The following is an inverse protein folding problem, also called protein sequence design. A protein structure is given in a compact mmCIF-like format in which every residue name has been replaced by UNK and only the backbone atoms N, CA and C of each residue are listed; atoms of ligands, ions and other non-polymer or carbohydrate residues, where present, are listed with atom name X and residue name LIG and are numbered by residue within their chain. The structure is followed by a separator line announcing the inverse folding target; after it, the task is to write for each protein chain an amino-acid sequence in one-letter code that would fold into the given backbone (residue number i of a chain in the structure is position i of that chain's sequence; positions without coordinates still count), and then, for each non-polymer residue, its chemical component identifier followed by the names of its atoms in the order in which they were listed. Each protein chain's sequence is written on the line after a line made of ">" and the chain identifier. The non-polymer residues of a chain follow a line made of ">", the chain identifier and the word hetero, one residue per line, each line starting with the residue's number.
data_IF_721060494279
#
_entry.id   IF_721060494279
#
_cell.length_a   1.000
_cell.length_b   1.000
_cell.length_c   1.000
_cell.angle_alpha   90.00
_cell.angle_beta   90.00
_cell.angle_gamma   90.00
#
_symmetry.space_group_name_H-M   'P 1'
#
loop_
_entity.id
_entity.type
_entity.pdbx_description
1 polymer ?
#
# COMPACT_ATOMS: atom_id res chain seq x y z
N UNK A 1 -70.99 -45.11 -10.49
CA UNK A 1 -70.47 -45.31 -12.03
C UNK A 1 -71.10 -43.95 -12.45
N UNK A 2 -70.33 -43.28 -12.78
CA UNK A 2 -70.12 -42.02 -13.35
C UNK A 2 -69.17 -42.02 -14.35
N UNK A 3 -69.75 -41.51 -15.85
CA UNK A 3 -68.27 -41.24 -16.64
C UNK A 3 -68.77 -39.83 -17.39
N UNK A 4 -67.23 -39.52 -17.51
CA UNK A 4 -66.81 -38.84 -18.61
C UNK A 4 -68.12 -37.76 -19.27
N UNK A 5 -67.53 -36.18 -19.96
CA UNK A 5 -66.58 -36.11 -20.90
C UNK A 5 -66.07 -34.57 -20.51
N UNK A 6 -64.86 -34.68 -21.21
CA UNK A 6 -64.17 -33.38 -21.69
C UNK A 6 -64.64 -32.81 -22.28
N UNK A 7 -64.34 -31.20 -22.54
CA UNK A 7 -63.72 -30.11 -23.38
C UNK A 7 -63.47 -29.22 -23.48
N UNK A 8 -61.88 -29.10 -24.27
CA UNK A 8 -61.35 -28.43 -24.18
C UNK A 8 -61.77 -26.77 -25.63
N UNK A 9 -61.24 -25.61 -25.35
CA UNK A 9 -61.20 -24.74 -26.57
C UNK A 9 -60.01 -23.79 -26.18
N UNK A 10 -59.13 -23.65 -26.94
CA UNK A 10 -58.43 -22.78 -27.30
C UNK A 10 -58.46 -21.40 -27.96
N UNK A 11 -57.91 -20.58 -26.78
CA UNK A 11 -58.41 -19.19 -27.30
C UNK A 11 -56.80 -18.46 -27.73
N UNK A 12 -56.76 -17.83 -28.99
CA UNK A 12 -55.60 -17.20 -29.37
C UNK A 12 -56.14 -16.21 -29.42
N UNK A 13 -55.61 -14.91 -29.06
CA UNK A 13 -56.32 -12.94 -29.27
C UNK A 13 -55.28 -12.32 -30.26
N UNK A 14 -55.30 -12.11 -31.36
CA UNK A 14 -54.95 -11.10 -32.39
C UNK A 14 -54.72 -9.94 -31.87
N UNK A 15 -53.72 -9.63 -32.12
CA UNK A 15 -53.08 -8.18 -32.34
C UNK A 15 -52.29 -7.19 -33.04
N UNK A 16 -53.50 -5.96 -33.40
CA UNK A 16 -53.46 -5.39 -34.81
C UNK A 16 -52.35 -4.27 -35.07
N UNK A 17 -51.94 -4.43 -35.76
CA UNK A 17 -50.76 -3.22 -36.16
C UNK A 17 -50.31 -2.28 -35.39
N UNK A 18 -49.28 -2.05 -35.41
CA UNK A 18 -48.68 -0.28 -35.17
C UNK A 18 -47.76 -0.07 -36.73
N UNK A 19 -47.70 1.19 -37.16
CA UNK A 19 -47.42 1.86 -38.21
C UNK A 19 -46.10 2.29 -38.62
N UNK A 20 -45.42 1.89 -39.39
CA UNK A 20 -44.04 2.92 -40.06
C UNK A 20 -44.44 4.04 -40.51
N UNK A 21 -43.88 4.89 -39.52
CA UNK A 21 -43.35 6.53 -39.92
C UNK A 21 -41.95 6.40 -40.08
N UNK A 22 -41.15 6.53 -41.86
CA UNK A 22 -40.18 7.05 -42.42
C UNK A 22 -40.53 8.50 -41.82
N UNK A 23 -39.33 9.19 -42.37
CA UNK A 23 -39.33 10.94 -42.63
C UNK A 23 -39.37 11.44 -41.81
N UNK A 24 -38.46 12.71 -41.78
CA UNK A 24 -36.86 13.32 -42.78
C UNK A 24 -36.41 14.11 -41.56
N UNK A 25 -35.19 14.11 -42.36
CA UNK A 25 -34.23 15.39 -42.44
C UNK A 25 -34.66 16.24 -41.11
N UNK A 26 -33.31 16.58 -40.55
CA UNK A 26 -33.15 17.97 -40.28
C UNK A 26 -31.11 18.30 -40.22
N UNK A 27 -30.88 18.59 -41.43
CA UNK A 27 -30.03 19.82 -41.05
C UNK A 27 -28.68 19.84 -41.20
N UNK A 28 -27.64 19.46 -41.79
CA UNK A 28 -26.43 20.39 -42.11
C UNK A 28 -25.89 21.39 -41.94
N UNK A 29 -25.40 22.75 -41.80
CA UNK A 29 -24.59 23.51 -42.45
C UNK A 29 -24.06 24.98 -41.76
N UNK A 30 -23.01 24.60 -41.35
CA UNK A 30 -22.19 25.66 -41.18
C UNK A 30 -22.42 26.81 -40.50
N UNK A 31 -21.46 27.21 -39.63
CA UNK A 31 -20.47 28.70 -39.51
C UNK A 31 -19.20 28.63 -39.41
N UNK A 32 -18.22 28.21 -39.94
CA UNK A 32 -16.82 28.74 -39.34
C UNK A 32 -16.38 29.74 -40.38
N UNK A 33 -15.57 30.71 -39.78
CA UNK A 33 -14.36 31.39 -39.99
C UNK A 33 -14.85 33.33 -39.85
N UNK A 34 -13.92 33.86 -38.53
CA UNK A 34 -12.91 33.96 -38.69
C UNK A 34 -11.73 34.16 -37.85
N UNK A 35 -10.85 34.04 -38.59
CA UNK A 35 -9.37 34.36 -37.62
C UNK A 35 -8.75 34.29 -35.92
N UNK A 36 -7.35 34.36 -35.85
CA UNK A 36 -6.34 34.26 -36.59
C UNK A 36 -5.23 33.46 -35.57
N UNK A 37 -4.44 32.77 -36.24
CA UNK A 37 -3.18 31.76 -36.08
C UNK A 37 -2.74 32.47 -34.66
N UNK A 38 -1.95 31.34 -33.79
CA UNK A 38 -0.81 30.98 -33.57
C UNK A 38 -0.59 29.42 -33.37
N UNK A 39 0.38 28.87 -34.21
CA UNK A 39 1.28 27.73 -33.79
C UNK A 39 2.11 27.62 -32.62
N UNK A 40 2.10 26.91 -31.94
CA UNK A 40 2.82 26.63 -30.57
C UNK A 40 2.65 25.04 -29.79
N UNK A 41 4.17 24.56 -30.70
CA UNK A 41 4.38 23.40 -29.68
C UNK A 41 3.49 22.46 -28.81
N UNK A 42 3.23 21.55 -28.57
CA UNK A 42 3.05 20.31 -27.37
C UNK A 42 4.46 19.95 -26.80
N UNK A 43 4.99 21.54 -25.45
CA UNK A 43 5.95 20.87 -25.03
C UNK A 43 5.30 20.47 -23.44
N UNK A 44 5.96 19.16 -23.24
CA UNK A 44 5.67 18.28 -21.78
C UNK A 44 6.41 19.57 -20.90
N UNK A 45 5.55 19.94 -20.33
CA UNK A 45 6.29 20.53 -18.74
C UNK A 45 6.01 19.64 -17.81
N UNK A 46 7.36 19.25 -18.02
CA UNK A 46 8.38 18.78 -16.38
C UNK A 46 8.23 20.34 -15.17
N UNK A 47 6.88 19.76 -14.75
CA UNK A 47 7.00 20.72 -13.61
C UNK A 47 7.71 20.18 -12.20
N UNK A 48 8.86 20.96 -12.46
CA UNK A 48 9.97 20.34 -10.97
C UNK A 48 9.00 21.01 -9.37
N UNK A 49 8.24 20.40 -8.83
CA UNK A 49 7.28 20.66 -8.03
C UNK A 49 8.45 20.88 -6.34
N UNK A 50 9.37 22.16 -6.83
CA UNK A 50 9.63 22.52 -5.16
C UNK A 50 8.63 23.51 -4.75
N UNK A 51 7.62 22.99 -3.83
CA UNK A 51 7.64 23.74 -2.60
C UNK A 51 7.34 24.69 -2.43
N UNK A 52 6.05 25.46 -2.88
CA UNK A 52 5.50 26.47 -2.06
C UNK A 52 3.88 27.12 -2.47
N UNK A 53 3.08 25.81 -2.08
CA UNK A 53 2.17 25.62 -3.23
C UNK A 53 1.04 26.11 -2.46
N UNK A 54 0.78 27.37 -2.08
CA UNK A 54 -0.69 28.38 -2.16
C UNK A 54 -1.68 28.21 -2.78
N UNK A 55 -2.10 27.05 -2.93
CA UNK A 55 -3.29 26.86 -3.86
C UNK A 55 -4.53 27.79 -3.00
N UNK A 56 -4.76 28.99 -4.04
CA UNK A 56 -5.54 29.89 -4.08
C UNK A 56 -6.72 29.36 -4.37
N UNK A 57 -7.59 28.00 -3.55
CA UNK A 57 -8.60 27.51 -4.04
C UNK A 57 -10.25 28.06 -3.88
N UNK A 58 -10.63 29.03 -4.51
CA UNK A 58 -11.97 29.56 -3.79
C UNK A 58 -13.02 29.07 -4.48
N UNK A 59 -12.74 28.01 -5.25
CA UNK A 59 -13.96 27.59 -5.48
C UNK A 59 -14.11 25.81 -6.01
N UNK A 60 -14.22 25.05 -5.07
CA UNK A 60 -14.54 22.93 -5.19
C UNK A 60 -15.80 22.71 -5.19
N UNK A 61 -16.21 22.23 -6.67
CA UNK A 61 -17.48 21.77 -6.53
C UNK A 61 -18.08 21.01 -5.59
N UNK A 62 -19.18 21.35 -5.09
CA UNK A 62 -19.72 20.40 -3.89
C UNK A 62 -19.84 19.15 -4.01
N UNK A 63 -19.74 18.50 -5.68
CA UNK A 63 -20.06 17.03 -6.22
C UNK A 63 -18.70 16.79 -6.77
N UNK A 64 -17.26 17.42 -5.98
CA UNK A 64 -16.32 16.88 -6.80
C UNK A 64 -15.58 15.51 -6.56
N UNK A 65 -16.07 15.10 -5.48
CA UNK A 65 -15.37 13.95 -4.53
C UNK A 65 -16.40 12.70 -4.81
N UNK A 66 -17.68 12.73 -5.65
CA UNK A 66 -18.56 11.81 -5.67
C UNK A 66 -18.43 11.35 -6.93
N UNK A 67 -19.44 10.00 -6.65
CA UNK A 67 -19.41 8.89 -8.23
C UNK A 67 -20.43 9.25 -8.64
N UNK A 68 -20.60 8.64 -9.65
CA UNK A 68 -21.88 8.37 -10.51
C UNK A 68 -23.11 8.57 -10.08
N UNK A 69 -23.01 7.67 -8.78
CA UNK A 69 -24.47 7.80 -8.03
C UNK A 69 -24.65 8.74 -6.76
N UNK A 70 -23.67 9.16 -7.14
CA UNK A 70 -23.59 10.92 -5.91
C UNK A 70 -22.78 10.09 -4.71
N UNK A 71 -22.32 9.33 -4.00
CA UNK A 71 -22.22 8.66 -3.38
C UNK A 71 -20.34 9.15 -2.72
N UNK A 72 -20.48 9.84 -1.83
CA UNK A 72 -19.11 9.91 -1.39
C UNK A 72 -17.81 9.40 -1.74
N UNK A 73 -17.17 9.89 -2.51
CA UNK A 73 -16.11 9.15 -2.26
C UNK A 73 -14.97 9.70 -1.27
N UNK A 74 -14.05 7.95 -0.45
CA UNK A 74 -13.22 7.87 0.42
C UNK A 74 -12.33 8.07 0.56
N UNK A 75 -11.76 8.79 1.45
CA UNK A 75 -9.90 9.20 1.39
C UNK A 75 -9.19 8.70 2.77
N UNK A 76 -8.07 8.11 2.38
CA UNK A 76 -7.10 8.43 3.97
C UNK A 76 -5.78 9.22 3.80
N UNK A 77 -5.59 9.80 4.17
CA UNK A 77 -4.55 10.36 4.49
C UNK A 77 -3.03 10.23 4.94
N UNK A 78 -2.14 10.20 4.04
CA UNK A 78 -0.84 9.62 5.04
C UNK A 78 0.78 10.34 4.40
N UNK A 79 0.47 11.87 4.66
CA UNK A 79 0.81 12.92 4.02
C UNK A 79 2.48 13.44 5.03
N UNK A 80 2.15 13.42 6.54
CA UNK A 80 2.50 13.08 7.45
C UNK A 80 3.13 14.79 7.76
N UNK A 81 2.37 16.00 7.42
CA UNK A 81 2.26 17.05 7.01
C UNK A 81 0.79 17.63 7.71
N UNK A 82 1.05 17.93 9.22
CA UNK A 82 -0.82 18.15 9.73
C UNK A 82 -1.18 18.88 8.84
N UNK A 83 -0.36 20.12 8.40
CA UNK A 83 -0.68 21.80 7.93
C UNK A 83 -1.63 21.26 6.32
N UNK A 84 -0.65 20.37 5.49
CA UNK A 84 -1.05 20.05 4.56
C UNK A 84 -2.88 18.98 4.49
N UNK A 85 -2.25 17.98 5.10
CA UNK A 85 -3.14 17.44 5.68
C UNK A 85 -4.75 17.69 6.23
N UNK A 86 -4.82 18.53 6.77
CA UNK A 86 -5.99 19.53 7.48
C UNK A 86 -6.25 20.30 6.52
N UNK A 87 -5.80 20.90 5.74
CA UNK A 87 -5.90 22.18 4.41
C UNK A 87 -6.69 20.67 3.11
N UNK A 88 -6.08 19.78 2.77
CA UNK A 88 -6.57 18.30 2.31
C UNK A 88 -7.84 17.95 2.37
N UNK A 89 -8.07 17.90 3.82
CA UNK A 89 -9.02 17.43 4.44
C UNK A 89 -10.48 18.33 4.20
N UNK A 90 -10.30 19.90 4.83
CA UNK A 90 -11.22 20.50 4.13
C UNK A 90 -12.01 20.78 2.69
N UNK A 91 -10.77 20.88 1.69
CA UNK A 91 -11.05 20.46 0.58
C UNK A 91 -11.78 19.24 -0.03
N UNK A 92 -11.26 17.90 0.53
CA UNK A 92 -12.28 16.92 0.45
C UNK A 92 -13.55 16.94 1.06
N UNK A 93 -13.82 17.12 2.12
CA UNK A 93 -15.32 17.19 2.35
C UNK A 93 -16.07 18.96 1.76
N UNK A 94 -15.17 19.53 1.43
CA UNK A 94 -15.82 20.91 0.33
C UNK A 94 -16.29 20.18 -0.76
N UNK A 95 -15.50 19.42 -0.80
CA UNK A 95 -15.72 18.57 -2.45
C UNK A 95 -17.01 17.48 -2.30
N UNK A 96 -17.65 16.77 -1.10
CA UNK A 96 -18.24 15.58 -1.13
C UNK A 96 -17.88 14.76 -0.50
N UNK A 97 -16.62 15.02 -0.22
CA UNK A 97 -15.78 13.35 -0.09
C UNK A 97 -15.97 13.36 1.34
N UNK A 98 -15.44 12.05 1.99
CA UNK A 98 -15.13 11.71 3.14
C UNK A 98 -13.95 11.24 3.36
N UNK A 99 -13.27 11.87 4.82
CA UNK A 99 -12.04 12.06 4.94
C UNK A 99 -11.63 11.01 6.09
N UNK A 100 -11.14 9.79 6.53
CA UNK A 100 -10.95 8.70 7.27
C UNK A 100 -9.71 9.43 8.32
N UNK A 101 -9.90 8.85 9.86
CA UNK A 101 -8.85 9.80 10.74
C UNK A 101 -7.32 8.45 10.81
N UNK A 102 -7.94 7.26 10.14
CA UNK A 102 -6.61 5.68 10.16
C UNK A 102 -6.94 5.06 9.37
N UNK A 103 -5.95 4.37 9.28
CA UNK A 103 -6.38 3.48 7.50
C UNK A 103 -7.14 1.81 8.78
N UNK A 104 -7.34 2.19 9.97
CA UNK A 104 -8.22 0.60 10.38
C UNK A 104 -9.79 1.56 10.28
N UNK A 105 -10.27 2.76 9.99
CA UNK A 105 -11.36 2.99 9.35
C UNK A 105 -12.00 2.98 8.25
N UNK A 106 -11.14 2.83 7.44
CA UNK A 106 -10.74 2.63 5.95
C UNK A 106 -12.04 2.02 5.27
N UNK A 107 -12.79 2.30 4.18
CA UNK A 107 -13.64 1.27 3.67
C UNK A 107 -13.38 0.25 2.35
N UNK A 108 -14.08 -0.72 1.75
CA UNK A 108 -13.62 -1.37 1.03
C UNK A 108 -13.28 -0.65 -0.15
N UNK A 109 -13.40 0.68 -0.63
CA UNK A 109 -13.23 1.57 -1.82
C UNK A 109 -12.40 2.81 -1.28
N UNK A 110 -11.60 2.73 -0.09
CA UNK A 110 -11.20 3.96 0.12
C UNK A 110 -9.57 4.40 -0.42
N UNK A 111 -9.28 5.79 -1.14
CA UNK A 111 -8.38 6.13 -1.36
C UNK A 111 -7.43 6.71 -0.96
N UNK A 112 -6.10 5.67 -0.95
CA UNK A 112 -4.95 5.95 -0.04
C UNK A 112 -3.84 7.32 -0.56
N UNK A 113 -3.64 8.04 -0.29
CA UNK A 113 -2.98 9.54 -0.46
C UNK A 113 -1.86 9.74 0.41
N UNK A 114 -1.04 9.34 -0.59
CA UNK A 114 0.46 9.65 -0.33
C UNK A 114 1.31 10.91 -0.53
N UNK A 115 2.48 11.38 -0.01
CA UNK A 115 3.47 12.09 0.37
C UNK A 115 4.43 11.80 -0.67
N UNK A 116 5.21 12.36 -1.81
CA UNK A 116 5.86 11.99 -2.91
C UNK A 116 6.77 11.04 -2.88
N UNK A 117 7.84 11.23 -0.99
CA UNK A 117 9.03 10.79 -0.43
C UNK A 117 8.50 9.79 0.76
N UNK A 118 7.21 9.85 1.00
CA UNK A 118 6.86 8.76 2.44
C UNK A 118 6.90 7.34 1.56
N UNK A 119 8.24 6.97 2.56
CA UNK A 119 8.24 5.27 2.95
C UNK A 119 6.35 4.87 3.41
N UNK A 120 5.96 4.09 2.55
CA UNK A 120 4.79 3.43 3.08
C UNK A 120 4.73 2.42 3.34
N UNK A 121 5.45 2.36 4.30
CA UNK A 121 5.53 0.60 4.95
C UNK A 121 4.40 -0.25 5.98
N UNK A 122 3.77 0.59 5.82
CA UNK A 122 2.09 0.42 6.75
C UNK A 122 1.04 -0.33 6.42
N UNK A 123 0.84 0.18 4.73
CA UNK A 123 -0.38 0.26 4.37
C UNK A 123 -0.28 -1.61 3.09
N UNK A 124 -1.24 -2.32 3.37
CA UNK A 124 -1.19 -3.36 2.42
C UNK A 124 -2.15 -3.07 1.67
N UNK A 125 -1.86 -2.19 0.50
CA UNK A 125 -2.75 -2.65 -0.88
C UNK A 125 -1.69 -0.95 -2.13
N UNK A 126 -2.68 -0.81 -2.73
CA UNK A 126 -2.32 0.38 -3.59
C UNK A 126 -2.37 1.29 -2.83
N UNK A 127 -1.55 2.83 -3.32
CA UNK A 127 -1.19 4.03 -2.53
C UNK A 127 -1.25 4.98 -3.63
N UNK A 128 -1.58 6.12 -3.61
CA UNK A 128 -1.49 7.31 -4.63
C UNK A 128 -1.00 8.19 -4.55
N UNK A 129 -0.23 9.32 -4.97
CA UNK A 129 0.32 9.97 -4.85
C UNK A 129 -0.29 11.61 -4.71
N UNK A 130 -0.06 12.49 -3.69
CA UNK A 130 -1.01 12.93 -3.11
C UNK A 130 -1.18 14.47 -4.57
N UNK A 131 -0.58 14.07 -5.22
CA UNK A 131 -0.42 14.98 -6.94
C UNK A 131 -2.08 14.61 -7.47
N UNK A 132 -2.55 13.36 -7.30
CA UNK A 132 -3.98 13.42 -7.94
C UNK A 132 -5.30 14.21 -7.19
N UNK A 133 -4.81 14.51 -5.84
CA UNK A 133 -5.92 14.90 -5.53
C UNK A 133 -5.93 16.88 -6.09
N UNK A 134 -4.79 17.59 -5.81
CA UNK A 134 -4.14 18.53 -6.43
C UNK A 134 -4.76 18.91 -8.21
N UNK A 135 -4.44 17.48 -8.63
CA UNK A 135 -5.14 17.61 -10.42
C UNK A 135 -6.69 17.20 -10.45
N UNK A 136 -7.40 16.47 -9.51
CA UNK A 136 -8.73 16.64 -9.12
C UNK A 136 -9.36 18.01 -8.88
N UNK A 137 -8.48 18.78 -8.24
CA UNK A 137 -9.09 20.19 -7.40
C UNK A 137 -8.73 21.18 -8.66
N UNK A 138 -7.70 21.46 -9.60
CA UNK A 138 -7.57 22.26 -10.26
C UNK A 138 -8.06 21.96 -11.41
N UNK A 139 -8.66 20.87 -12.09
CA UNK A 139 -9.69 20.93 -13.14
C UNK A 139 -11.05 20.52 -12.61
N UNK A 140 -11.09 20.81 -11.50
CA UNK A 140 -12.41 20.87 -11.06
C UNK A 140 -13.47 19.28 -11.41
N UNK A 141 -12.11 18.11 -11.66
CA UNK A 141 -12.99 17.18 -11.89
C UNK A 141 -12.34 15.81 -11.38
N UNK A 142 -13.16 14.72 -11.32
CA UNK A 142 -12.40 13.88 -11.06
C UNK A 142 -11.23 13.09 -12.35
N UNK A 143 -10.24 12.79 -12.24
CA UNK A 143 -8.98 12.23 -12.89
C UNK A 143 -8.74 10.72 -12.86
N UNK A 144 -8.44 10.37 -13.97
CA UNK A 144 -8.01 8.92 -13.96
C UNK A 144 -6.35 9.05 -12.78
N UNK A 145 -7.21 7.82 -11.84
CA UNK A 145 -6.37 7.60 -10.43
C UNK A 145 -5.11 6.83 -10.89
N UNK A 146 -5.16 5.95 -11.98
CA UNK A 146 -3.94 5.12 -12.23
C UNK A 146 -2.93 5.97 -12.57
N UNK A 147 -2.41 6.88 -13.14
CA UNK A 147 -1.53 7.96 -13.21
C UNK A 147 -0.65 7.92 -12.05
N UNK A 148 -1.73 8.07 -10.78
CA UNK A 148 -0.56 8.82 -10.19
C UNK A 148 -1.05 7.50 -8.76
N UNK A 149 -0.70 5.94 -9.38
CA UNK A 149 -0.47 4.90 -8.48
C UNK A 149 0.97 5.08 -8.75
N UNK A 150 1.50 5.27 -7.18
CA UNK A 150 2.64 4.61 -6.15
C UNK A 150 3.06 3.47 -5.83
N UNK A 151 4.30 3.15 -6.89
CA UNK A 151 4.43 1.72 -6.71
C UNK A 151 6.04 1.46 -5.82
N UNK A 152 6.36 0.68 -5.32
CA UNK A 152 7.60 0.45 -4.47
C UNK A 152 8.59 0.88 -5.44
N UNK A 153 9.82 1.49 -4.90
CA UNK A 153 10.89 2.43 -5.55
C UNK A 153 10.41 2.98 -7.15
N UNK A 154 9.28 3.50 -7.51
CA UNK A 154 8.41 3.98 -8.49
C UNK A 154 8.90 3.04 -9.75
N UNK A 155 8.77 1.82 -9.54
CA UNK A 155 8.97 1.29 -10.31
C UNK A 155 7.58 0.82 -11.50
N UNK A 156 8.12 0.79 -12.69
CA UNK A 156 6.25 0.36 -13.39
C UNK A 156 5.45 -0.26 -13.11
N UNK A 157 4.39 -0.23 -13.38
CA UNK A 157 2.97 -0.97 -12.81
C UNK A 157 3.07 -2.40 -13.65
N UNK A 158 3.46 -3.67 -13.12
CA UNK A 158 3.86 -4.57 -13.85
C UNK A 158 2.53 -4.83 -14.79
N UNK A 159 1.27 -4.56 -14.32
CA UNK A 159 -0.14 -4.86 -14.47
C UNK A 159 -0.83 -3.34 -14.99
N UNK A 160 -1.67 -3.89 -15.47
CA UNK A 160 -2.66 -2.68 -16.54
C UNK A 160 -4.24 -3.14 -15.68
N UNK A 161 -4.15 -2.54 -14.45
CA UNK A 161 -5.02 -2.65 -14.11
C UNK A 161 -6.04 -1.64 -13.80
N UNK A 162 -7.36 -0.88 -13.61
CA UNK A 162 -7.97 0.23 -13.95
C UNK A 162 -8.70 0.45 -12.26
N UNK A 163 -7.65 0.75 -11.56
CA UNK A 163 -8.34 1.29 -10.00
C UNK A 163 -9.40 1.92 -10.38
N UNK A 164 -10.00 2.62 -11.38
CA UNK A 164 -11.16 4.04 -11.53
C UNK A 164 -12.51 2.52 -11.14
N UNK A 165 -12.29 1.56 -11.24
CA UNK A 165 -13.25 0.28 -11.44
C UNK A 165 -13.39 0.28 -9.65
N UNK A 166 -12.39 0.46 -8.90
CA UNK A 166 -12.39 0.41 -7.30
C UNK A 166 -13.09 1.07 -7.04
N UNK A 167 -12.18 2.26 -7.10
CA UNK A 167 -12.77 3.59 -6.37
C UNK A 167 -12.99 4.59 -6.46
N UNK A 168 -13.70 4.48 -8.19
CA UNK A 168 -15.21 5.25 -8.62
C UNK A 168 -16.00 4.74 -9.20
N UNK A 169 -16.17 3.54 -9.78
CA UNK A 169 -17.53 2.72 -9.89
C UNK A 169 -17.99 1.92 -9.26
N UNK A 170 -16.84 1.60 -7.93
CA UNK A 170 -17.16 0.51 -6.75
C UNK A 170 -17.88 -0.37 -7.46
N UNK A 171 -16.69 -1.11 -8.55
CA UNK A 171 -17.72 -2.44 -9.03
C UNK A 171 -17.12 -3.45 -9.08
N UNK A 172 -15.57 -3.24 -8.24
CA UNK A 172 -15.06 -4.26 -7.59
C UNK A 172 -14.47 -3.55 -6.27
N UNK A 173 -14.40 -4.49 -5.17
CA UNK A 173 -13.74 -4.16 -4.29
C UNK A 173 -12.14 -4.52 -3.92
N UNK A 174 -11.72 -3.35 -3.42
CA UNK A 174 -10.23 -3.83 -3.03
C UNK A 174 -9.60 -5.74 -2.36
N UNK A 175 -10.66 -6.53 -2.14
CA UNK A 175 -10.39 -7.74 -1.80
C UNK A 175 -10.62 -8.62 -2.74
N UNK A 176 -11.20 -8.09 -4.08
CA UNK A 176 -11.08 -8.50 -5.29
C UNK A 176 -10.11 -8.77 -6.12
N UNK A 177 -9.21 -7.38 -5.70
CA UNK A 177 -8.13 -6.95 -6.87
C UNK A 177 -7.24 -8.39 -6.74
N UNK A 178 -6.70 -8.57 -7.72
CA UNK A 178 -5.84 -10.16 -7.63
C UNK A 178 -4.69 -9.39 -6.11
N UNK A 179 -3.87 -10.16 -5.63
CA UNK A 179 -2.63 -10.15 -4.99
C UNK A 179 -1.65 -9.49 -5.79
N UNK A 180 -1.10 -10.02 -6.65
CA UNK A 180 -0.04 -10.15 -7.81
C UNK A 180 -0.41 -8.37 -8.39
N UNK A 181 -1.11 -7.76 -8.33
CA UNK A 181 -1.27 -6.24 -8.62
C UNK A 181 -1.44 -5.35 -7.61
N UNK A 182 -2.30 -5.96 -6.60
CA UNK A 182 -2.01 -4.97 -4.92
C UNK A 182 -0.78 -5.22 -4.92
N UNK A 183 0.29 -6.01 -5.04
CA UNK A 183 1.88 -5.91 -3.74
C UNK A 183 2.85 -5.72 -5.40
N UNK A 184 2.29 -5.42 -6.34
CA UNK A 184 2.95 -5.08 -7.54
C UNK A 184 4.12 -6.01 -7.96
N UNK A 185 3.95 -7.16 -7.55
CA UNK A 185 5.01 -8.70 -7.47
C UNK A 185 4.77 -9.73 -8.86
N UNK A 186 5.99 -9.57 -9.37
CA UNK A 186 6.32 -10.42 -10.67
C UNK A 186 5.83 -11.82 -10.13
N UNK A 187 4.89 -12.28 -11.20
CA UNK A 187 4.21 -13.82 -10.80
C UNK A 187 5.16 -14.92 -10.94
N UNK A 188 5.97 -15.35 -10.01
CA UNK A 188 6.65 -16.36 -10.11
C UNK A 188 6.17 -17.70 -10.73
N UNK A 189 6.00 -17.45 -12.02
CA UNK A 189 5.67 -18.73 -13.13
C UNK A 189 6.76 -19.90 -12.41
N UNK A 190 6.18 -20.17 -11.28
CA UNK A 190 6.83 -22.06 -11.67
C UNK A 190 6.52 -22.66 -13.08
N UNK A 191 7.24 -22.57 -13.57
CA UNK A 191 7.29 -23.28 -14.95
C UNK A 191 7.89 -24.99 -14.06
N UNK A 192 6.63 -25.13 -14.14
CA UNK A 192 6.77 -27.05 -13.33
C UNK A 192 7.48 -27.61 -14.82
N UNK A 193 8.56 -28.04 -14.27
CA UNK A 193 9.08 -29.95 -15.08
C UNK A 193 8.02 -30.87 -14.71
N UNK A 194 7.34 -31.21 -16.13
CA UNK A 194 6.41 -32.12 -15.81
C UNK A 194 7.86 -33.16 -15.66
N UNK A 195 7.20 -33.63 -14.24
CA UNK A 195 8.35 -35.03 -14.34
C UNK A 195 7.14 -36.09 -14.98
N UNK A 196 7.77 -36.60 -16.30
CA UNK A 196 7.28 -37.74 -17.01
C UNK A 196 7.68 -39.33 -16.11
N UNK A 197 6.59 -39.80 -16.03
CA UNK A 197 6.86 -41.00 -14.81
C UNK A 197 7.57 -42.29 -15.36
N UNK A 198 8.52 -42.72 -14.32
CA UNK A 198 9.27 -44.13 -14.31
C UNK A 198 9.26 -44.43 -12.50
N UNK A 199 8.85 -45.62 -12.58
CA UNK A 199 8.58 -46.40 -11.69
C UNK A 199 9.66 -47.12 -11.64
N UNK A 200 10.28 -47.73 -10.72
CA UNK A 200 11.16 -48.71 -10.00
C UNK A 200 10.98 -48.59 -8.14
N UNK A 201 10.66 -50.02 -7.91
CA UNK A 201 10.71 -50.31 -6.51
C UNK A 201 11.85 -50.65 -5.67
N UNK A 202 12.26 -50.65 -4.56
CA UNK A 202 13.19 -50.74 -3.71
C UNK A 202 13.07 -50.69 -2.13
N UNK A 203 12.47 -51.24 -1.26
CA UNK A 203 12.65 -51.44 0.11
C UNK A 203 13.64 -51.67 0.42
N UNK A 204 14.46 -51.03 1.55
CA UNK A 204 15.35 -51.44 2.56
C UNK A 204 15.37 -51.69 3.75
N UNK A 205 15.05 -52.59 5.02
CA UNK A 205 14.86 -51.76 6.52
C UNK A 205 16.16 -52.28 6.72
N UNK A 206 16.05 -51.96 8.18
CA UNK A 206 16.71 -52.73 9.60
C UNK A 206 18.18 -51.54 9.53
N UNK A 207 18.13 -51.10 10.81
CA UNK A 207 18.57 -51.51 12.35
C UNK A 207 20.06 -51.53 12.10
N UNK A 208 21.48 -50.65 13.27
CA UNK A 208 21.30 -51.55 14.28
C UNK A 208 22.02 -50.43 15.43
N UNK A 209 21.42 -49.72 16.63
CA UNK A 209 22.16 -49.93 18.05
C UNK A 209 24.04 -48.98 17.95
N UNK A 210 23.96 -48.24 19.02
CA UNK A 210 23.92 -48.61 20.38
C UNK A 210 24.64 -47.22 21.40
N UNK A 211 24.35 -46.42 22.50
CA UNK A 211 24.53 -46.64 23.67
C UNK A 211 25.73 -45.29 23.36
N UNK A 212 26.25 -44.45 24.65
CA UNK A 212 25.37 -43.80 26.27
C UNK A 212 26.46 -43.21 26.66
N UNK A 213 25.18 -42.10 27.20
CA UNK A 213 25.91 -41.39 28.40
C UNK A 213 25.08 -40.60 29.57
N UNK A 214 25.23 -41.05 30.69
CA UNK A 214 24.39 -40.72 32.09
C UNK A 214 24.63 -39.39 32.52
N UNK A 215 24.12 -38.32 32.72
CA UNK A 215 24.05 -38.14 33.93
C UNK A 215 22.86 -37.57 34.96
N UNK A 216 22.66 -38.03 35.94
CA UNK A 216 21.94 -37.84 36.88
C UNK A 216 21.81 -36.77 37.66
N UNK A 217 20.79 -35.49 38.20
CA UNK A 217 20.22 -35.06 39.45
C UNK A 217 18.95 -34.61 38.98
N UNK A 218 17.97 -35.77 39.55
CA UNK A 218 17.59 -35.65 41.62
C UNK A 218 17.09 -34.42 41.61
N UNK A 219 15.78 -34.27 42.24
CA UNK A 219 14.76 -34.49 42.50
C UNK A 219 15.00 -32.61 43.07
N UNK A 220 13.89 -32.10 43.33
CA UNK A 220 12.54 -32.22 45.02
C UNK A 220 11.34 -31.44 44.32
N UNK A 221 10.21 -32.40 44.86
CA UNK A 221 8.99 -32.66 44.80
C UNK A 221 8.15 -31.36 45.62
N UNK A 222 7.31 -30.33 44.35
CA UNK A 222 5.81 -29.90 45.18
C UNK A 222 4.83 -30.09 44.44
N UNK A 223 3.41 -31.05 45.19
CA UNK A 223 2.13 -31.55 44.12
C UNK A 223 1.18 -30.40 44.51
N UNK A 224 1.01 -30.00 43.90
CA UNK A 224 -0.71 -29.29 44.13
C UNK A 224 -1.64 -29.81 42.54
N UNK A 225 -2.62 -30.28 43.27
CA UNK A 225 -3.62 -31.00 42.71
C UNK A 225 -5.17 -29.69 42.69
N UNK A 226 -5.57 -29.35 41.27
CA UNK A 226 -6.63 -28.69 40.97
C UNK A 226 -7.39 -29.07 40.06
N UNK A 227 -7.73 -29.70 39.63
CA UNK A 227 -8.42 -30.33 38.28
C UNK A 227 -9.81 -29.41 37.80
N UNK A 228 -9.18 -28.72 36.70
CA UNK A 228 -10.07 -27.87 35.90
C UNK A 228 -9.92 -28.17 34.39
N UNK A 229 -11.19 -28.43 33.94
CA UNK A 229 -11.85 -28.84 32.69
C UNK A 229 -10.89 -28.75 31.19
N UNK A 230 -10.71 -29.36 30.15
CA UNK A 230 -9.54 -28.64 28.69
C UNK A 230 -10.50 -28.14 27.99
N UNK A 231 -10.23 -27.09 27.78
CA UNK A 231 -10.55 -25.50 26.82
C UNK A 231 -9.12 -26.22 25.88
N UNK A 232 -9.73 -26.35 24.07
CA UNK A 232 -8.56 -26.12 23.12
C UNK A 232 -8.17 -24.92 22.67
N UNK A 233 -6.50 -24.93 23.55
CA UNK A 233 -5.59 -24.29 23.45
C UNK A 233 -5.18 -24.32 21.82
N UNK A 234 -5.67 -23.33 20.60
CA UNK A 234 -4.86 -23.08 19.37
C UNK A 234 -3.34 -22.89 19.17
N UNK A 235 -2.72 -23.83 19.37
CA UNK A 235 -0.70 -23.46 18.75
C UNK A 235 -0.89 -22.75 17.55
N UNK A 236 -0.84 -21.77 17.99
CA UNK A 236 -0.50 -21.03 16.71
C UNK A 236 1.12 -21.05 16.28
N UNK A 237 1.27 -22.03 15.72
CA UNK A 237 2.72 -22.43 14.55
C UNK A 237 3.43 -20.73 14.28
N UNK A 238 4.12 -20.45 15.23
CA UNK A 238 5.45 -19.33 14.87
C UNK A 238 5.74 -19.83 13.17
N UNK A 239 5.47 -19.38 12.76
CA UNK A 239 5.93 -19.33 11.24
C UNK A 239 7.32 -18.84 10.99
N UNK A 240 8.44 -19.21 11.18
CA UNK A 240 9.60 -18.63 11.03
C UNK A 240 10.33 -18.50 9.70
N UNK A 241 9.79 -17.54 8.73
CA UNK A 241 10.38 -16.55 8.01
C UNK A 241 11.30 -16.30 7.88
N UNK A 242 12.55 -17.45 7.05
CA UNK A 242 13.62 -17.37 6.70
C UNK A 242 13.89 -16.09 5.92
N UNK A 243 13.52 -14.63 6.53
CA UNK A 243 14.41 -13.33 6.00
C UNK A 243 15.44 -13.59 5.46
N UNK A 244 15.97 -13.27 3.79
CA UNK A 244 17.63 -13.26 3.60
C UNK A 244 18.08 -12.00 3.81
N UNK A 245 19.04 -12.19 5.17
CA UNK A 245 19.02 -10.64 5.60
C UNK A 245 20.62 -9.87 4.69
N UNK A 246 20.74 -10.27 3.57
CA UNK A 246 22.02 -9.74 2.92
C UNK A 246 21.67 -9.69 1.55
N UNK A 247 20.28 -8.72 1.17
CA UNK A 247 20.04 -7.88 0.07
C UNK A 247 20.41 -6.68 0.12
N UNK A 248 21.44 -5.73 -0.58
CA UNK A 248 22.20 -5.03 -0.44
C UNK A 248 21.52 -3.50 -0.56
N UNK A 249 20.06 -3.43 0.14
CA UNK A 249 19.36 -2.25 0.34
C UNK A 249 19.76 -0.98 1.01
N UNK A 250 19.82 0.22 0.35
CA UNK A 250 19.93 1.29 0.82
C UNK A 250 19.32 1.41 2.32
N UNK A 251 20.26 2.27 3.00
CA UNK A 251 19.68 3.10 3.86
C UNK A 251 18.67 4.06 3.96
N UNK A 252 17.55 3.85 4.41
CA UNK A 252 16.16 4.99 3.94
C UNK A 252 16.52 6.15 5.14
N UNK A 253 15.61 7.34 4.97
CA UNK A 253 15.96 7.99 5.62
C UNK A 253 15.72 7.88 7.11
N UNK A 254 14.33 7.34 7.36
CA UNK A 254 13.61 7.16 8.44
C UNK A 254 14.47 6.27 9.42
N UNK A 255 15.34 5.13 8.96
CA UNK A 255 16.42 4.59 9.54
C UNK A 255 17.19 5.35 9.94
N UNK A 256 18.26 6.08 9.57
CA UNK A 256 19.08 7.25 9.81
C UNK A 256 18.79 8.16 10.56
N UNK A 257 17.62 8.72 10.84
CA UNK A 257 17.01 9.29 11.86
C UNK A 257 16.87 8.32 12.89
N UNK A 258 16.40 7.33 13.05
CA UNK A 258 15.93 6.34 14.27
C UNK A 258 17.27 6.39 15.05
N UNK A 259 18.32 5.97 14.06
CA UNK A 259 19.82 5.37 14.47
C UNK A 259 20.55 7.00 15.40
N UNK A 260 20.34 7.70 15.05
CA UNK A 260 20.01 9.00 15.39
C UNK A 260 19.94 9.73 16.76
N UNK A 261 18.64 9.09 17.15
CA UNK A 261 17.38 9.45 17.48
C UNK A 261 18.42 8.78 18.71
N UNK A 262 18.23 7.79 18.52
CA UNK A 262 18.71 6.87 19.89
C UNK A 262 20.19 6.33 20.32
N UNK A 263 21.23 7.22 19.63
CA UNK A 263 22.75 7.62 20.35
C UNK A 263 22.34 8.79 20.94
N UNK A 264 21.17 10.00 20.64
CA UNK A 264 20.81 11.01 21.34
C UNK A 264 20.11 10.78 22.86
N UNK A 265 19.49 9.81 22.30
CA UNK A 265 18.28 9.33 23.43
C UNK A 265 19.33 8.65 24.59
N UNK A 266 20.28 7.85 24.88
CA UNK A 266 21.00 7.46 25.37
C UNK A 266 22.38 8.27 25.61
N UNK A 267 22.53 9.61 25.32
CA UNK A 267 23.63 10.18 25.30
C UNK A 267 25.00 9.57 24.94
N UNK A 268 25.19 8.47 24.26
CA UNK A 268 26.09 7.65 24.09
C UNK A 268 26.97 8.08 22.75
N UNK A 269 27.28 9.06 22.90
CA UNK A 269 28.48 10.27 21.60
C UNK A 269 30.07 9.08 21.93
N UNK A 270 30.14 9.03 23.39
CA UNK A 270 31.45 8.70 22.96
C UNK A 270 31.72 7.18 22.91
N UNK A 271 30.62 6.29 23.00
CA UNK A 271 30.34 4.82 22.90
C UNK A 271 30.45 4.61 21.17
N UNK A 272 29.98 5.45 20.59
CA UNK A 272 29.84 5.36 18.50
C UNK A 272 31.15 4.64 17.94
N UNK A 273 32.41 4.82 18.38
CA UNK A 273 33.18 4.07 18.14
C UNK A 273 33.22 2.73 18.74
N UNK A 274 32.86 2.11 19.45
CA UNK A 274 32.65 1.10 19.86
C UNK A 274 31.83 -0.25 18.95
N UNK A 275 31.68 -1.22 19.49
CA UNK A 275 30.29 -1.99 19.55
C UNK A 275 29.09 -2.16 20.43
N UNK A 276 29.17 -2.06 21.44
CA UNK A 276 28.53 -2.15 22.49
C UNK A 276 27.05 -1.57 21.83
N UNK A 277 27.21 -0.59 21.66
CA UNK A 277 25.61 0.47 21.14
C UNK A 277 25.30 -0.16 20.07
N UNK A 278 25.81 -0.17 18.74
CA UNK A 278 25.21 -0.83 17.97
C UNK A 278 24.55 -2.15 18.15
N UNK A 279 25.21 -3.13 18.74
CA UNK A 279 24.65 -4.84 19.21
C UNK A 279 23.63 -4.60 19.96
N UNK A 280 23.38 -3.71 20.53
CA UNK A 280 21.84 -2.91 21.46
C UNK A 280 20.96 -2.32 20.65
N UNK A 281 21.40 -1.86 19.63
CA UNK A 281 20.19 -0.98 18.81
C UNK A 281 20.07 -2.48 17.84
N UNK A 282 20.50 -3.50 17.15
CA UNK A 282 20.35 -4.77 16.42
C UNK A 282 19.69 -5.41 17.62
N UNK A 283 20.27 -5.56 19.19
CA UNK A 283 18.79 -6.17 19.81
C UNK A 283 17.88 -5.83 20.04
N UNK A 284 17.63 -4.34 19.98
CA UNK A 284 16.56 -3.46 20.49
C UNK A 284 15.60 -3.10 18.91
N UNK A 285 16.09 -4.16 18.03
CA UNK A 285 15.46 -4.24 16.52
C UNK A 285 15.58 -2.64 15.72
N UNK A 286 16.25 -1.64 16.48
CA UNK A 286 16.07 -0.47 15.61
C UNK A 286 16.03 0.07 14.43
N UNK A 287 16.91 -0.80 13.51
CA UNK A 287 16.39 -1.08 12.22
C UNK A 287 16.13 -2.05 11.65
N UNK A 288 15.16 -2.42 11.20
CA UNK A 288 14.63 -3.86 10.99
C UNK A 288 15.39 -4.66 9.78
N UNK A 289 15.64 -5.71 10.25
CA UNK A 289 17.02 -6.43 8.74
C UNK A 289 17.97 -6.00 9.28
N UNK A 290 18.80 -5.06 9.77
CA UNK A 290 19.91 -4.74 9.37
C UNK A 290 20.81 -5.16 10.27
N UNK A 291 22.13 -5.69 9.94
CA UNK A 291 23.19 -5.82 11.51
C UNK A 291 23.59 -4.85 11.80
N UNK A 292 24.04 -4.98 13.06
CA UNK A 292 24.74 -4.14 13.77
C UNK A 292 26.31 -3.82 12.89
N UNK A 293 26.82 -4.47 12.21
CA UNK A 293 27.71 -4.20 11.99
C UNK A 293 27.84 -3.12 10.65
N UNK A 294 26.32 -3.07 9.72
CA UNK A 294 26.00 -2.75 8.75
C UNK A 294 25.34 -1.00 9.28
N UNK A 295 25.12 -1.22 10.66
CA UNK A 295 24.57 0.22 10.81
C UNK A 295 25.70 1.12 11.43
N UNK A 296 26.48 0.56 11.88
CA UNK A 296 27.36 1.05 12.20
C UNK A 296 28.40 1.97 11.44
N UNK A 297 28.90 1.15 10.28
CA UNK A 297 29.88 1.34 9.12
C UNK A 297 28.86 2.39 8.26
N UNK A 298 28.11 2.05 7.89
CA UNK A 298 26.56 3.52 7.14
C UNK A 298 26.84 4.59 8.05
N UNK A 299 26.35 4.40 9.69
CA UNK A 299 26.08 5.92 10.41
C UNK A 299 27.79 6.45 9.89
N UNK A 300 29.11 5.93 10.75
CA UNK A 300 30.41 6.55 10.30
C UNK A 300 30.51 6.87 8.80
N UNK A 301 29.73 6.36 7.94
CA UNK A 301 30.59 6.64 6.18
C UNK A 301 29.72 7.96 5.50
N UNK A 302 28.65 8.04 6.42
CA UNK A 302 27.29 8.65 5.63
C UNK A 302 26.77 9.29 6.35
N UNK A 303 26.06 9.47 7.40
CA UNK A 303 25.09 9.72 8.27
C UNK A 303 25.73 10.88 8.81
N UNK A 304 27.10 10.29 9.73
CA UNK A 304 28.17 11.52 10.32
C UNK A 304 28.31 12.95 9.73
N UNK A 305 28.81 12.60 8.63
CA UNK A 305 28.79 14.08 7.77
C UNK A 305 27.53 14.68 7.07
N UNK A 306 26.07 13.73 7.09
CA UNK A 306 25.01 14.73 6.67
C UNK A 306 24.37 14.67 8.08
N UNK A 307 24.96 15.17 9.20
CA UNK A 307 24.35 15.30 10.72
C UNK A 307 23.28 17.21 10.49
N UNK A 308 24.22 17.67 9.88
CA UNK A 308 23.54 18.88 9.67
C UNK A 308 21.57 19.03 9.39
N UNK A 309 21.38 17.95 8.23
CA UNK A 309 20.05 17.52 7.54
C UNK A 309 19.05 17.52 8.59
N UNK A 310 19.76 16.68 9.95
CA UNK A 310 18.54 16.39 10.96
C UNK A 310 17.87 18.04 11.82
N UNK A 311 16.71 18.41 11.12
CA UNK A 311 16.52 19.68 12.02
C UNK A 311 15.79 19.07 13.58
N UNK A 312 15.51 17.68 14.12
CA UNK A 312 14.96 17.63 14.75
C UNK A 312 16.25 17.62 16.37
N UNK A 313 17.87 17.60 16.10
CA UNK A 313 18.88 17.83 16.55
C UNK A 313 18.76 19.21 17.19
N UNK A 314 19.48 19.64 18.57
CA UNK A 314 19.53 20.85 18.95
C UNK A 314 21.01 20.74 18.35
N UNK A 315 21.37 22.30 18.46
CA UNK A 315 23.30 22.61 18.03
C UNK A 315 23.72 22.09 18.88
N UNK A 316 23.59 22.02 20.32
CA UNK A 316 24.25 21.36 21.31
C UNK A 316 24.94 19.82 20.92
N UNK A 317 23.67 18.79 20.26
CA UNK A 317 23.98 17.78 19.89
C UNK A 317 24.86 17.99 18.65
N UNK A 318 24.25 18.43 17.67
CA UNK A 318 24.97 18.65 16.19
C UNK A 318 26.24 19.08 16.60
N UNK A 319 26.64 19.64 17.41
CA UNK A 319 28.28 20.04 17.63
C UNK A 319 29.14 18.72 18.78
N UNK A 320 28.13 17.74 19.65
CA UNK A 320 29.01 16.38 19.83
C UNK A 320 28.95 15.82 18.97
N UNK A 321 28.25 15.44 18.00
CA UNK A 321 28.61 14.80 16.72
C UNK A 321 29.94 14.93 15.68
N UNK A 322 29.88 16.41 16.18
CA UNK A 322 30.85 17.17 15.20
C UNK A 322 32.42 16.62 15.98
N UNK A 323 32.65 16.28 16.68
CA UNK A 323 33.46 15.78 17.66
C UNK A 323 34.34 14.57 17.39
N UNK A 324 33.31 13.94 16.90
CA UNK A 324 33.37 12.36 16.14
C UNK A 324 33.87 12.19 14.80
N UNK A 325 34.00 13.54 13.92
CA UNK A 325 34.86 13.23 12.74
C UNK A 325 36.31 14.08 12.78
#
# INVERSE_FOLDING_TARGET
>A
MSSTNANDEEVQPVGAGEKLLSDDEYIDSNEEQRASSSSSSDCEENVSCHSNSNFNLRNVSPFLFRNGNLEPLTFVLMLHDYSLESKAKDMILKGGGIVYSSNKEMDLYSIVLVKDDSLFRAHAGPVFKFQYLIKCIVKNKIVNINRYLKTYNNAPPLYKFDFMKVVYFKSTSWNEVPDHIMMNKKLVVNKGKENVKGSVVGECSKLIDTVDDVTVIDSSDESIEVLESPTPVNRTDKVIIKVNKHTRMPYSNDEDAKIVKYIVCKKAYDSVKGTIIWKNMERGNICPHRTWQSMKEHFLKKVLYQINYFNFLSDDQKRQFRKLL
#
